data_IF_847646678531
#
_entry.id   IF_847646678531
#
_cell.length_a   1.000
_cell.length_b   1.000
_cell.length_c   1.000
_cell.angle_alpha   90.00
_cell.angle_beta   90.00
_cell.angle_gamma   90.00
#
_symmetry.space_group_name_H-M   'P 1'
#
loop_
_entity.id
_entity.type
_entity.pdbx_description
1 polymer ?
#
# COMPACT_ATOMS: atom_id res chain seq x y z
N UNK A 1 29.67 1.05 4.61
CA UNK A 1 28.36 0.28 4.27
C UNK A 1 27.23 0.91 5.24
N UNK A 2 25.94 1.52 4.19
CA UNK A 2 24.85 1.67 4.85
C UNK A 2 23.94 0.66 5.45
N UNK A 3 22.96 0.90 6.05
CA UNK A 3 21.89 -0.15 6.41
C UNK A 3 21.04 -0.55 5.18
N UNK A 4 21.09 -0.20 4.02
CA UNK A 4 20.69 -0.35 2.62
C UNK A 4 21.53 -1.26 2.32
N UNK A 5 22.73 -0.97 1.96
CA UNK A 5 23.98 -1.87 1.08
C UNK A 5 23.98 -2.75 2.19
N UNK A 6 24.01 -3.13 3.67
CA UNK A 6 23.97 -4.44 4.36
C UNK A 6 23.09 -5.21 3.74
N UNK A 7 21.87 -4.40 3.67
CA UNK A 7 20.76 -5.32 3.28
C UNK A 7 20.45 -5.96 1.90
N UNK A 8 21.07 -5.19 0.96
CA UNK A 8 21.09 -5.72 -0.21
C UNK A 8 22.48 -6.58 -0.28
N UNK A 9 23.74 -6.50 0.20
CA UNK A 9 24.08 -7.71 0.19
C UNK A 9 23.25 -8.78 1.29
N UNK A 10 22.70 -8.78 1.89
CA UNK A 10 22.61 -10.40 2.73
C UNK A 10 21.52 -10.73 1.60
N UNK A 11 20.34 -10.01 1.11
CA UNK A 11 19.58 -10.13 0.07
C UNK A 11 20.29 -10.97 -1.27
N UNK A 12 21.70 -10.82 -1.48
CA UNK A 12 22.11 -10.98 -2.56
C UNK A 12 23.09 -12.24 -2.08
N UNK A 13 23.19 -12.47 -0.81
CA UNK A 13 24.07 -13.65 -0.40
C UNK A 13 22.86 -14.92 -0.45
N UNK A 14 21.76 -14.32 0.24
CA UNK A 14 20.46 -15.45 0.04
C UNK A 14 19.88 -16.07 -1.00
N UNK A 15 20.29 -15.06 -2.22
CA UNK A 15 19.65 -15.23 -3.63
C UNK A 15 20.74 -16.37 -4.19
N UNK A 16 22.21 -16.12 -3.69
CA UNK A 16 23.02 -17.23 -4.46
C UNK A 16 22.84 -18.44 -3.81
N UNK A 17 22.63 -18.61 -2.74
CA UNK A 17 22.27 -19.98 -1.72
C UNK A 17 20.90 -20.70 -2.29
N UNK A 18 20.08 -19.95 -2.93
CA UNK A 18 19.24 -20.48 -4.07
C UNK A 18 19.56 -21.32 -5.00
N UNK A 19 18.72 -22.46 -4.87
CA UNK A 19 18.94 -23.32 -6.09
C UNK A 19 17.94 -22.84 -7.16
N UNK A 20 17.48 -21.33 -6.92
CA UNK A 20 16.53 -21.29 -8.07
C UNK A 20 17.19 -19.70 -8.52
N UNK A 21 16.53 -19.54 -9.55
CA UNK A 21 17.30 -18.12 -10.53
C UNK A 21 15.40 -17.19 -9.31
N UNK A 22 16.12 -15.76 -9.00
CA UNK A 22 15.51 -14.84 -8.73
C UNK A 22 15.53 -14.13 -9.42
N UNK A 23 14.47 -13.59 -10.37
CA UNK A 23 14.67 -12.48 -11.30
C UNK A 23 13.81 -11.32 -11.03
N UNK A 24 13.75 -10.45 -10.78
CA UNK A 24 13.45 -8.47 -10.15
C UNK A 24 12.46 -8.31 -11.58
N UNK A 25 10.89 -7.88 -11.29
CA UNK A 25 10.36 -7.50 -12.42
C UNK A 25 11.46 -5.74 -12.83
N UNK A 26 10.96 -5.45 -13.87
CA UNK A 26 11.21 -4.30 -14.88
C UNK A 26 11.25 -3.32 -14.15
N UNK A 27 9.82 -2.79 -13.57
CA UNK A 27 9.79 -1.57 -12.30
C UNK A 27 10.19 -1.58 -11.02
N UNK A 28 10.84 -2.97 -10.50
CA UNK A 28 11.71 -3.15 -9.29
C UNK A 28 12.70 -2.31 -9.30
N UNK A 29 13.60 -2.36 -10.81
CA UNK A 29 14.77 -2.33 -10.91
C UNK A 29 14.91 -0.45 -11.23
N UNK A 30 13.53 0.03 -12.33
CA UNK A 30 14.29 0.98 -13.31
C UNK A 30 14.14 2.65 -12.34
N UNK A 31 14.14 2.32 -10.84
CA UNK A 31 14.64 3.53 -10.63
C UNK A 31 16.13 3.66 -10.29
N UNK A 32 16.82 2.84 -10.56
CA UNK A 32 18.78 2.52 -10.32
C UNK A 32 19.34 1.90 -11.84
N UNK A 33 18.48 1.73 -12.76
CA UNK A 33 19.32 1.37 -13.96
C UNK A 33 18.17 1.70 -14.99
N UNK A 34 18.51 2.58 -16.38
CA UNK A 34 18.00 2.23 -17.33
C UNK A 34 16.79 1.14 -17.99
N UNK A 35 16.27 0.75 -18.00
CA UNK A 35 15.21 -0.57 -18.09
C UNK A 35 15.59 -0.81 -19.76
N UNK A 36 15.97 0.01 -21.03
CA UNK A 36 15.65 -0.11 -22.40
C UNK A 36 17.71 -1.09 -22.50
N UNK A 37 18.27 -1.09 -21.19
CA UNK A 37 19.67 -1.13 -21.63
C UNK A 37 19.25 -2.94 -21.28
N UNK A 38 20.09 -3.73 -22.14
CA UNK A 38 20.24 -5.74 -22.41
C UNK A 38 20.37 -6.15 -20.90
N UNK A 39 19.61 -6.93 -20.02
CA UNK A 39 20.22 -7.45 -19.17
C UNK A 39 21.56 -8.46 -19.60
N UNK A 40 22.57 -8.98 -18.86
CA UNK A 40 22.66 -10.27 -19.35
C UNK A 40 22.64 -11.49 -18.88
N UNK A 41 21.94 -12.17 -19.63
CA UNK A 41 21.29 -13.83 -19.72
C UNK A 41 21.78 -14.22 -17.96
N UNK A 42 21.43 -14.53 -17.51
CA UNK A 42 21.94 -15.27 -16.23
C UNK A 42 21.66 -16.40 -16.71
N UNK A 43 22.92 -17.06 -16.56
CA UNK A 43 23.22 -18.11 -17.32
C UNK A 43 22.92 -19.39 -16.10
N UNK A 44 22.01 -19.67 -16.29
CA UNK A 44 21.06 -20.89 -15.10
C UNK A 44 22.16 -21.68 -14.66
N UNK A 45 23.19 -22.01 -15.51
CA UNK A 45 24.03 -23.13 -14.64
C UNK A 45 23.39 -24.41 -13.96
N UNK A 46 22.31 -24.94 -14.41
CA UNK A 46 21.34 -25.87 -14.18
C UNK A 46 20.12 -26.12 -13.01
N UNK A 47 20.42 -24.34 -12.64
CA UNK A 47 19.24 -23.82 -11.58
C UNK A 47 18.17 -23.48 -12.70
N UNK A 48 16.81 -23.74 -11.74
CA UNK A 48 15.85 -23.44 -12.12
C UNK A 48 15.37 -22.10 -11.92
N UNK A 49 13.95 -21.40 -12.79
CA UNK A 49 14.10 -20.16 -12.10
C UNK A 49 12.34 -19.78 -10.91
N UNK A 50 12.66 -19.34 -10.30
CA UNK A 50 11.10 -18.62 -9.51
C UNK A 50 9.90 -19.05 -9.49
N UNK A 51 9.43 -20.24 -9.22
CA UNK A 51 7.92 -20.31 -9.91
C UNK A 51 7.30 -20.73 -8.57
N UNK A 52 6.60 -19.74 -7.51
CA UNK A 52 5.73 -19.86 -6.72
C UNK A 52 7.10 -18.91 -5.82
N UNK A 53 6.41 -19.37 -4.29
CA UNK A 53 6.72 -18.70 -2.79
C UNK A 53 8.54 -19.12 -2.87
N UNK A 54 8.73 -17.43 -2.39
CA UNK A 54 9.93 -17.09 -2.47
C UNK A 54 10.40 -17.59 -0.81
N UNK A 55 11.92 -18.49 -0.50
CA UNK A 55 11.98 -18.91 1.04
C UNK A 55 12.38 -17.78 1.61
N UNK A 56 12.85 -16.92 0.94
CA UNK A 56 13.14 -15.85 2.09
C UNK A 56 12.34 -15.02 2.35
N UNK A 57 11.02 -15.22 2.19
CA UNK A 57 9.83 -14.78 2.99
C UNK A 57 8.90 -15.36 3.44
N UNK A 58 8.46 -15.01 4.72
CA UNK A 58 7.14 -16.02 5.60
C UNK A 58 5.95 -16.43 4.32
N UNK A 59 5.84 -17.82 4.83
CA UNK A 59 4.83 -18.32 4.06
C UNK A 59 3.45 -17.90 4.18
N UNK A 60 3.05 -17.57 3.30
CA UNK A 60 1.36 -17.41 3.00
C UNK A 60 0.65 -18.47 3.73
N UNK A 61 -0.57 -18.61 4.48
CA UNK A 61 -1.33 -19.64 5.00
C UNK A 61 -1.86 -19.80 3.36
N UNK A 62 -2.67 -21.03 2.82
CA UNK A 62 -3.33 -21.42 1.43
C UNK A 62 -4.17 -20.87 1.28
N UNK A 63 -5.19 -20.15 2.47
CA UNK A 63 -5.80 -19.09 1.75
C UNK A 63 -5.63 -17.81 2.75
N UNK A 64 -5.07 -16.84 2.29
CA UNK A 64 -4.93 -15.31 2.69
C UNK A 64 -5.89 -14.42 2.68
N UNK A 65 -5.85 -14.36 4.08
CA UNK A 65 -6.74 -13.33 4.86
C UNK A 65 -5.66 -11.63 4.81
N UNK A 66 -6.77 -10.82 4.48
CA UNK A 66 -5.98 -9.54 4.44
C UNK A 66 -5.24 -9.40 5.88
N UNK A 67 -5.56 -9.50 7.15
CA UNK A 67 -4.34 -9.75 8.12
C UNK A 67 -3.27 -10.88 7.78
N UNK A 68 -3.55 -11.24 7.50
CA UNK A 68 -2.25 -12.21 6.71
C UNK A 68 -1.19 -11.29 6.03
N UNK A 69 -1.63 -10.33 5.56
CA UNK A 69 -1.11 -9.79 4.23
C UNK A 69 -0.58 -8.72 5.30
N UNK A 70 -1.06 -8.39 5.88
CA UNK A 70 -0.36 -7.30 7.16
C UNK A 70 0.37 -8.14 8.07
N UNK A 71 0.22 -9.31 7.89
CA UNK A 71 1.58 -9.79 8.94
C UNK A 71 2.70 -10.58 8.23
N UNK A 72 2.32 -10.60 6.96
CA UNK A 72 3.49 -11.10 6.29
C UNK A 72 3.81 -10.24 4.84
N UNK A 73 3.45 -9.51 4.61
CA UNK A 73 3.92 -8.75 3.49
C UNK A 73 3.84 -7.12 3.73
N UNK A 74 2.90 -6.67 4.34
CA UNK A 74 2.90 -5.20 4.52
C UNK A 74 3.41 -4.76 5.82
N UNK A 75 4.34 -3.83 5.55
CA UNK A 75 4.92 -3.37 7.27
C UNK A 75 6.19 -2.01 6.74
N UNK A 76 6.69 -1.03 7.58
CA UNK A 76 5.71 -1.17 8.88
C UNK A 76 4.02 -0.60 8.43
N UNK A 77 3.44 -1.34 9.74
CA UNK A 77 1.78 -0.80 9.39
C UNK A 77 1.66 0.23 10.39
N UNK A 78 2.43 0.61 11.68
CA UNK A 78 1.91 1.43 12.62
C UNK A 78 1.12 2.57 12.61
N UNK A 79 1.60 3.34 10.96
CA UNK A 79 0.92 4.60 10.42
C UNK A 79 -1.02 4.40 10.48
N UNK A 80 -1.22 3.05 9.41
CA UNK A 80 -2.52 2.86 8.89
C UNK A 80 -3.21 2.46 10.40
N UNK A 81 -2.50 1.65 11.16
CA UNK A 81 -2.96 1.31 12.11
C UNK A 81 -3.42 2.46 13.41
N UNK A 82 -2.47 3.68 13.38
CA UNK A 82 -3.05 4.88 14.13
C UNK A 82 -3.79 5.59 13.77
N UNK A 83 -3.99 5.50 12.18
CA UNK A 83 -4.77 6.36 11.63
C UNK A 83 -6.37 5.53 11.44
N UNK A 84 -6.63 4.84 11.74
CA UNK A 84 -7.73 3.94 12.03
C UNK A 84 -8.13 4.11 13.40
N UNK A 85 -7.28 4.12 14.18
CA UNK A 85 -7.82 3.86 15.87
C UNK A 85 -8.00 5.50 15.97
N UNK A 86 -7.61 6.50 15.21
CA UNK A 86 -7.64 7.56 15.42
C UNK A 86 -8.96 8.02 15.23
N UNK A 87 -9.77 7.67 14.08
CA UNK A 87 -10.74 7.30 13.38
C UNK A 87 -12.19 7.44 14.34
N UNK A 88 -11.44 5.64 15.03
CA UNK A 88 -12.40 5.06 15.75
C UNK A 88 -12.50 6.00 17.20
N UNK A 89 -11.40 6.69 17.40
CA UNK A 89 -11.82 7.32 18.84
C UNK A 89 -12.85 8.51 18.48
N UNK A 90 -12.84 8.86 17.43
CA UNK A 90 -13.42 10.28 16.60
C UNK A 90 -15.11 9.69 16.60
N UNK A 91 -15.06 8.55 16.50
CA UNK A 91 -16.32 8.01 16.80
C UNK A 91 -17.00 8.27 14.84
N UNK A 92 -15.95 8.27 14.36
CA UNK A 92 -16.45 8.60 12.91
C UNK A 92 -17.26 7.15 12.65
N UNK A 93 -17.52 6.94 11.57
CA UNK A 93 -18.44 5.63 10.59
C UNK A 93 -16.92 4.63 10.55
N UNK A 94 -17.60 3.69 10.70
CA UNK A 94 -16.42 2.10 10.68
C UNK A 94 -16.54 2.19 8.81
N UNK A 95 -16.92 2.53 7.94
CA UNK A 95 -15.88 2.55 6.38
C UNK A 95 -14.88 3.61 6.82
N UNK A 96 -15.25 4.69 7.32
CA UNK A 96 -13.99 5.35 7.07
C UNK A 96 -12.81 4.51 8.34
N UNK A 97 -13.31 4.38 9.10
CA UNK A 97 -12.24 3.83 10.49
C UNK A 97 -11.46 2.25 8.91
N UNK A 98 -12.53 1.70 8.66
CA UNK A 98 -11.87 0.47 7.40
C UNK A 98 -10.91 2.02 6.66
N UNK A 99 -11.32 2.36 5.95
CA UNK A 99 -10.92 3.45 4.80
C UNK A 99 -9.49 4.15 5.41
N UNK A 100 -9.31 4.10 6.75
CA UNK A 100 -7.81 4.81 7.28
C UNK A 100 -7.54 3.62 7.42
N UNK A 101 -7.74 2.32 7.65
CA UNK A 101 -6.89 1.08 7.73
C UNK A 101 -6.46 0.87 6.50
N UNK A 102 -6.95 1.01 5.31
CA UNK A 102 -6.54 0.29 4.32
C UNK A 102 -6.03 1.55 3.24
N UNK A 103 -5.90 2.92 3.37
CA UNK A 103 -5.45 3.75 2.53
C UNK A 103 -4.48 3.65 2.28
N UNK A 104 -3.15 3.45 3.03
CA UNK A 104 -2.06 3.36 1.99
C UNK A 104 -1.23 1.97 2.01
N UNK A 105 -1.87 1.09 2.27
CA UNK A 105 -1.75 -0.53 1.79
C UNK A 105 -0.66 -0.88 0.77
N UNK A 106 -0.96 -0.08 -0.28
CA UNK A 106 -0.41 0.20 -1.48
C UNK A 106 1.00 0.90 -1.75
N UNK A 107 1.47 1.53 -0.41
CA UNK A 107 2.84 2.66 -0.08
C UNK A 107 3.45 1.25 0.72
N UNK A 108 3.02 0.07 1.45
CA UNK A 108 3.49 -0.69 2.25
C UNK A 108 4.22 -2.00 1.77
N UNK A 109 3.23 -2.38 0.69
CA UNK A 109 3.44 -3.32 -0.02
C UNK A 109 3.55 -3.80 -1.77
N UNK A 110 3.30 -2.82 -2.00
CA UNK A 110 3.20 -2.58 -3.65
C UNK A 110 3.71 -1.35 -4.09
N UNK A 111 2.37 -0.33 -4.81
CA UNK A 111 3.64 0.90 -5.23
C UNK A 111 3.10 1.88 -4.56
N UNK A 112 4.48 2.78 -4.83
CA UNK A 112 4.24 3.59 -3.75
C UNK A 112 4.12 5.01 -4.65
N UNK A 113 4.17 5.51 -5.72
CA UNK A 113 3.69 6.33 -6.64
C UNK A 113 2.19 6.42 -6.97
N UNK A 114 1.57 7.31 -6.94
CA UNK A 114 -0.12 6.95 -7.21
C UNK A 114 -0.82 5.70 -6.29
N UNK A 115 -0.35 5.75 -5.13
CA UNK A 115 -0.24 4.68 -3.89
C UNK A 115 -2.06 4.99 -3.83
N UNK A 116 -2.64 6.08 -3.66
CA UNK A 116 -3.99 6.02 -3.69
C UNK A 116 -4.75 5.48 -4.72
N UNK A 117 -4.41 5.53 -6.05
CA UNK A 117 -5.45 4.50 -7.09
C UNK A 117 -4.67 3.51 -7.13
N UNK A 118 -4.00 3.11 -6.65
CA UNK A 118 -3.31 1.22 -6.48
C UNK A 118 -4.07 0.93 -5.29
N UNK A 119 -3.94 1.77 -4.57
CA UNK A 119 -4.48 1.15 -3.08
C UNK A 119 -5.87 1.02 -3.04
N UNK A 120 -6.92 1.72 -3.78
CA UNK A 120 -8.53 1.33 -4.06
C UNK A 120 -8.42 0.32 -4.81
N UNK A 121 -7.80 0.60 -5.94
CA UNK A 121 -7.96 -0.60 -7.27
C UNK A 121 -7.80 -2.28 -6.44
N UNK A 122 -6.62 -2.24 -5.32
CA UNK A 122 -6.49 -3.46 -4.87
C UNK A 122 -7.85 -3.83 -3.88
N UNK A 123 -8.32 -2.56 -3.19
CA UNK A 123 -9.53 -3.17 -2.18
C UNK A 123 -10.95 -3.06 -3.18
N UNK A 124 -11.28 -2.29 -4.02
CA UNK A 124 -12.38 -1.99 -4.73
C UNK A 124 -13.28 -3.32 -5.01
N UNK A 125 -12.86 -4.39 -5.47
CA UNK A 125 -13.34 -5.45 -5.08
C UNK A 125 -14.08 -6.51 -3.66
N UNK A 126 -13.30 -6.09 -2.69
CA UNK A 126 -13.98 -6.19 -0.93
C UNK A 126 -14.56 -5.39 -0.59
N UNK A 127 -14.47 -3.84 -0.56
CA UNK A 127 -15.04 -3.02 0.06
C UNK A 127 -16.77 -2.18 -0.38
N UNK A 128 -17.18 -1.35 0.12
CA UNK A 128 -18.10 -0.51 -0.95
C UNK A 128 -17.30 0.44 -1.60
N UNK A 129 -18.07 0.81 -2.61
CA UNK A 129 -17.56 1.67 -3.17
C UNK A 129 -17.19 3.32 -2.85
N UNK A 130 -17.80 3.39 -1.78
CA UNK A 130 -17.49 4.68 -0.98
C UNK A 130 -16.11 4.86 -0.47
N UNK A 131 -15.76 3.29 0.22
CA UNK A 131 -14.35 3.41 0.64
C UNK A 131 -13.42 3.18 -0.08
N UNK A 132 -13.65 2.73 -1.22
CA UNK A 132 -12.22 2.33 -2.34
C UNK A 132 -12.59 3.87 -3.55
N UNK A 133 -13.43 4.32 -3.31
CA UNK A 133 -13.24 5.78 -3.58
C UNK A 133 -12.90 6.92 -3.05
N UNK A 134 -12.73 6.57 -1.54
CA UNK A 134 -12.35 7.95 -0.69
C UNK A 134 -11.13 7.46 -0.64
N UNK A 135 -10.67 5.97 -0.59
CA UNK A 135 -9.16 5.52 -0.44
C UNK A 135 -8.27 6.18 -1.93
N UNK A 136 -9.23 6.07 -2.70
CA UNK A 136 -8.73 6.65 -4.08
C UNK A 136 -8.04 8.00 -3.96
N UNK A 137 -8.68 8.97 -3.80
CA UNK A 137 -8.59 10.23 -3.58
C UNK A 137 -7.80 10.98 -2.55
N UNK A 138 -7.71 10.38 -1.62
CA UNK A 138 -7.27 10.79 -0.46
C UNK A 138 -5.88 11.77 -0.83
N UNK A 139 -4.93 10.61 -1.74
CA UNK A 139 -3.44 10.97 -2.11
C UNK A 139 -3.76 12.71 -2.67
N UNK A 140 -5.13 13.02 -3.18
CA UNK A 140 -4.97 14.15 -3.75
C UNK A 140 -5.25 15.18 -2.77
N UNK A 141 -6.39 14.83 -1.88
CA UNK A 141 -6.84 16.06 -1.09
C UNK A 141 -5.67 16.22 -0.03
N UNK A 142 -4.75 15.59 0.35
CA UNK A 142 -3.92 15.56 1.12
C UNK A 142 -3.15 17.23 0.48
N UNK A 143 -3.03 17.50 -0.29
CA UNK A 143 -2.46 18.51 -1.43
C UNK A 143 -3.50 19.98 -1.14
N UNK A 144 -4.16 19.90 -0.45
CA UNK A 144 -5.44 21.12 -0.69
C UNK A 144 -5.91 21.09 1.13
N UNK A 145 -5.68 22.18 1.51
CA UNK A 145 -6.07 22.76 2.91
C UNK A 145 -7.53 22.85 2.65
N UNK A 146 -8.63 22.80 4.15
CA UNK A 146 -10.06 22.63 3.85
C UNK A 146 -10.23 22.98 5.36
N UNK A 147 -10.30 23.84 5.75
CA UNK A 147 -10.17 24.30 7.39
C UNK A 147 -11.70 23.93 7.82
N UNK A 148 -12.39 24.09 6.69
CA UNK A 148 -14.07 23.45 7.49
C UNK A 148 -13.95 21.83 8.33
N UNK A 149 -12.79 21.31 7.94
CA UNK A 149 -12.70 19.49 8.56
C UNK A 149 -11.42 20.43 9.50
N UNK A 150 -10.92 21.45 9.52
CA UNK A 150 -9.66 21.82 10.08
C UNK A 150 -8.35 21.34 9.89
N UNK A 151 -8.46 20.88 8.45
CA UNK A 151 -7.26 20.13 7.50
C UNK A 151 -6.58 21.20 6.94
N UNK A 152 -5.05 21.99 7.30
CA UNK A 152 -4.53 22.97 7.02
C UNK A 152 -3.47 21.97 6.26
N UNK A 153 -3.13 23.23 5.13
CA UNK A 153 -2.05 22.74 4.61
C UNK A 153 -0.69 22.07 5.35
N UNK A 154 0.06 21.11 5.61
CA UNK A 154 0.69 20.41 6.32
C UNK A 154 2.15 21.10 6.34
N UNK A 155 2.88 21.72 7.42
CA UNK A 155 4.01 22.49 7.12
C UNK A 155 5.11 21.34 6.82
N UNK A 156 4.88 20.40 6.89
CA UNK A 156 6.09 18.83 6.90
C UNK A 156 6.14 19.39 5.15
N UNK A 157 4.86 19.65 4.83
CA UNK A 157 4.87 19.41 3.02
C UNK A 157 5.82 20.85 2.38
N UNK A 158 5.82 21.64 3.46
CA UNK A 158 6.43 23.30 2.84
C UNK A 158 8.15 22.67 2.57
N UNK A 159 8.44 22.13 4.23
CA UNK A 159 9.83 21.90 3.97
C UNK A 159 10.54 20.45 3.21
N UNK A 160 9.27 19.71 2.68
CA UNK A 160 9.73 18.27 2.23
C UNK A 160 9.91 18.58 0.48
N UNK A 161 8.73 19.50 0.12
CA UNK A 161 8.36 19.60 -0.93
C UNK A 161 8.93 21.19 -1.85
N UNK A 162 9.06 22.24 -0.79
CA UNK A 162 9.44 23.60 -1.11
C UNK A 162 8.34 24.32 -1.32
N UNK A 163 8.01 25.75 -0.85
CA UNK A 163 6.87 26.15 -0.24
C UNK A 163 6.43 27.06 -1.72
N UNK A 164 6.97 26.75 -2.91
CA UNK A 164 6.68 27.08 -4.04
C UNK A 164 5.73 25.96 -4.62
N UNK A 165 6.00 24.51 -4.45
CA UNK A 165 5.59 23.51 -4.81
C UNK A 165 4.09 23.59 -5.35
N UNK A 166 3.47 23.29 -6.49
CA UNK A 166 2.20 23.08 -7.25
C UNK A 166 2.05 21.82 -7.39
N UNK A 167 0.64 20.86 -7.21
CA UNK A 167 0.55 19.72 -7.78
C UNK A 167 0.14 19.59 -8.86
N UNK A 168 0.77 18.61 -9.78
CA UNK A 168 0.18 18.60 -11.17
C UNK A 168 -0.97 18.74 -11.53
N UNK A 169 -0.85 19.36 -12.83
CA UNK A 169 -2.77 19.92 -13.07
C UNK A 169 -3.47 18.85 -13.11
N UNK A 170 -3.17 17.48 -13.10
CA UNK A 170 -3.80 16.07 -13.41
C UNK A 170 -4.49 16.18 -11.89
N UNK A 171 -3.55 16.41 -10.85
CA UNK A 171 -3.94 16.39 -9.55
C UNK A 171 -5.03 17.38 -9.14
N UNK A 172 -4.72 18.42 -9.49
CA UNK A 172 -5.47 19.54 -9.71
C UNK A 172 -7.22 19.60 -9.83
N UNK A 173 -7.22 19.33 -11.04
CA UNK A 173 -8.62 19.06 -11.67
C UNK A 173 -8.47 17.84 -10.99
N UNK A 174 -8.19 16.61 -10.83
CA UNK A 174 -9.09 15.82 -9.74
C UNK A 174 -9.15 15.88 -8.87
N UNK A 175 -8.41 16.94 -7.92
CA UNK A 175 -8.96 17.76 -6.57
C UNK A 175 -10.65 18.32 -6.78
N UNK A 176 -10.65 19.70 -8.19
CA UNK A 176 -11.62 20.12 -8.07
C UNK A 176 -12.91 19.32 -8.55
N UNK A 177 -12.89 18.20 -9.12
CA UNK A 177 -13.92 17.15 -9.12
C UNK A 177 -14.20 16.01 -7.75
N UNK A 178 -13.25 16.15 -6.77
CA UNK A 178 -13.33 15.56 -5.81
C UNK A 178 -14.09 16.09 -4.89
N UNK A 179 -14.29 17.37 -4.96
CA UNK A 179 -14.69 19.00 -4.33
C UNK A 179 -16.41 18.67 -4.26
N UNK A 180 -16.83 18.33 -5.63
CA UNK A 180 -18.06 18.22 -5.77
C UNK A 180 -18.78 17.06 -5.67
N UNK A 181 -17.87 16.14 -5.38
CA UNK A 181 -18.31 14.48 -5.07
C UNK A 181 -19.22 14.39 -3.98
N UNK A 182 -20.72 13.25 -4.09
CA UNK A 182 -20.81 13.10 -2.54
C UNK A 182 -20.30 12.34 -1.73
N UNK A 183 -18.79 11.96 -1.89
CA UNK A 183 -18.24 10.86 -0.76
C UNK A 183 -16.68 12.40 -0.59
N UNK A 184 -16.87 13.54 -0.78
CA UNK A 184 -15.78 14.23 -0.75
C UNK A 184 -15.59 14.02 0.79
N UNK A 185 -16.53 14.36 2.22
CA UNK A 185 -16.29 14.55 3.10
C UNK A 185 -15.84 12.58 3.97
N UNK A 186 -15.83 11.89 3.33
CA UNK A 186 -15.69 10.35 3.95
C UNK A 186 -13.90 10.55 3.46
N UNK A 187 -13.60 11.20 2.15
CA UNK A 187 -11.57 11.32 1.82
C UNK A 187 -11.45 12.37 2.67
N UNK A 188 -11.73 13.43 2.95
CA UNK A 188 -11.28 14.48 3.34
C UNK A 188 -11.64 14.09 5.25
N UNK A 189 -12.19 13.14 5.60
CA UNK A 189 -11.90 12.74 6.84
C UNK A 189 -10.70 11.77 7.08
N UNK A 190 -10.30 10.96 6.00
CA UNK A 190 -9.22 10.21 5.88
C UNK A 190 -8.23 11.07 6.11
N UNK A 191 -7.75 11.60 5.13
CA UNK A 191 -7.08 12.74 5.02
C UNK A 191 -6.85 13.64 6.49
N UNK A 192 -7.51 13.88 7.43
CA UNK A 192 -7.76 14.61 8.41
C UNK A 192 -6.84 13.68 9.82
N UNK A 193 -7.76 11.93 9.22
CA UNK A 193 -6.45 11.01 10.40
C UNK A 193 -5.60 10.48 9.81
N UNK A 194 -5.06 10.69 8.85
CA UNK A 194 -3.87 10.42 8.39
C UNK A 194 -2.86 11.27 8.96
N UNK A 195 -3.17 12.74 8.66
CA UNK A 195 -1.85 13.61 9.06
C UNK A 195 -1.53 13.63 10.35
N UNK A 196 -2.62 13.50 11.55
CA UNK A 196 -1.72 13.50 12.68
C UNK A 196 -1.46 11.55 13.26
N UNK A 197 -1.31 10.40 12.24
CA UNK A 197 -1.20 9.14 12.58
C UNK A 197 0.53 9.14 12.56
N UNK A 198 1.85 9.41 13.10
CA UNK A 198 3.06 9.10 13.25
C UNK A 198 3.56 9.29 14.56
N UNK A 199 3.16 8.78 15.08
CA UNK A 199 3.79 9.03 16.72
C UNK A 199 4.75 8.01 17.25
N UNK A 200 5.94 7.62 17.13
CA UNK A 200 6.32 6.41 17.23
C UNK A 200 6.59 5.62 18.25
N UNK A 201 5.61 6.29 19.10
CA UNK A 201 5.83 5.63 20.71
C UNK A 201 4.08 4.94 20.73
N UNK A 202 3.26 5.01 19.96
CA UNK A 202 1.89 4.71 19.83
C UNK A 202 2.15 3.31 19.26
N UNK A 203 1.77 2.37 20.15
CA UNK A 203 1.30 0.86 19.63
C UNK A 203 0.15 0.48 19.35
N UNK A 204 0.18 0.32 18.13
CA UNK A 204 -1.84 -0.49 17.86
C UNK A 204 -1.51 -1.94 17.25
N UNK A 205 -2.11 -2.83 17.98
CA UNK A 205 -2.64 -3.84 17.56
C UNK A 205 -3.56 -4.10 16.51
N UNK A 206 -3.33 -4.92 15.40
CA UNK A 206 -4.44 -5.07 14.28
C UNK A 206 -5.84 -5.37 14.65
N UNK A 207 -5.93 -6.38 15.51
CA UNK A 207 -7.04 -7.22 16.19
C UNK A 207 -7.68 -6.17 16.83
N UNK A 208 -7.44 -4.55 16.88
CA UNK A 208 -8.90 -3.97 17.07
C UNK A 208 -9.11 -3.16 16.73
N UNK A 209 -9.25 -3.91 15.21
CA UNK A 209 -9.83 -3.66 13.98
C UNK A 209 -10.30 -5.04 13.47
N UNK A 210 -10.66 -6.34 14.09
CA UNK A 210 -11.15 -7.45 13.53
C UNK A 210 -12.58 -7.36 13.54
N UNK A 211 -13.57 -6.49 13.95
CA UNK A 211 -15.18 -6.46 13.77
C UNK A 211 -15.42 -5.47 12.67
N UNK A 212 -14.35 -4.52 12.62
CA UNK A 212 -14.49 -3.53 11.29
C UNK A 212 -14.21 -3.96 10.07
N UNK A 213 -12.90 -4.66 9.87
CA UNK A 213 -12.36 -5.51 8.97
C UNK A 213 -13.89 -7.07 8.69
N UNK A 214 -14.49 -7.29 9.86
CA UNK A 214 -15.20 -8.49 9.37
C UNK A 214 -16.27 -7.96 9.09
N UNK A 215 -17.03 -6.85 9.54
CA UNK A 215 -18.18 -6.59 8.56
C UNK A 215 -18.40 -5.48 7.30
N UNK A 216 -17.29 -5.25 7.01
CA UNK A 216 -17.13 -4.17 6.15
C UNK A 216 -15.85 -4.51 4.85
N UNK A 217 -15.16 -5.56 4.99
CA UNK A 217 -14.21 -6.54 4.39
C UNK A 217 -14.50 -7.80 3.48
N UNK A 218 -14.99 -7.74 2.27
CA UNK A 218 -15.71 -9.09 1.81
C UNK A 218 -14.80 -9.82 1.54
N UNK A 219 -14.08 -10.94 2.73
CA UNK A 219 -13.19 -11.66 2.07
C UNK A 219 -13.23 -12.57 1.26
N UNK A 220 -12.53 -13.31 0.21
CA UNK A 220 -12.97 -14.38 -0.63
C UNK A 220 -12.77 -15.38 0.36
N UNK A 221 -13.24 -16.70 0.12
CA UNK A 221 -13.02 -18.00 0.53
C UNK A 221 -12.14 -18.82 -0.16
N UNK A 222 -11.37 -18.37 -1.04
CA UNK A 222 -10.67 -18.78 -2.05
C UNK A 222 -9.56 -18.23 -1.33
N UNK A 223 -9.21 -16.96 -0.45
CA UNK A 223 -7.86 -16.23 0.07
C UNK A 223 -7.84 -15.18 -1.24
N UNK A 224 -7.71 -13.78 -0.46
CA UNK A 224 -6.90 -12.68 -1.53
C UNK A 224 -5.72 -13.46 -2.48
N UNK A 225 -6.29 -12.77 -3.49
CA UNK A 225 -5.16 -13.20 -4.80
C UNK A 225 -5.82 -14.55 -5.75
N UNK A 226 -6.47 -15.77 -4.96
CA UNK A 226 -6.55 -16.70 -5.62
C UNK A 226 -8.54 -17.15 -5.85
N UNK A 227 -8.90 -15.82 -5.49
CA UNK A 227 -10.39 -15.26 -6.15
C UNK A 227 -10.34 -15.18 -7.35
N UNK A 228 -11.75 -14.66 -8.26
CA UNK A 228 -11.56 -14.27 -9.48
C UNK A 228 -11.49 -12.66 -9.46
N UNK A 229 -11.84 -11.88 -8.71
CA UNK A 229 -11.62 -10.78 -8.64
C UNK A 229 -10.89 -9.74 -10.04
N UNK A 230 -10.63 -8.54 -10.45
CA UNK A 230 -9.88 -7.79 -11.17
C UNK A 230 -8.44 -7.90 -10.17
N UNK A 231 -8.54 -7.47 -8.95
CA UNK A 231 -7.80 -7.25 -8.48
C UNK A 231 -6.73 -8.21 -7.64
N UNK A 232 -7.33 -9.68 -8.16
CA UNK A 232 -6.52 -10.99 -7.58
C UNK A 232 -4.76 -11.28 -8.10
N UNK A 233 -4.95 -10.83 -9.43
CA UNK A 233 -3.24 -10.45 -9.73
C UNK A 233 -2.15 -9.63 -8.67
N UNK A 234 -2.87 -9.06 -8.20
CA UNK A 234 -2.14 -7.70 -7.21
C UNK A 234 -1.63 -8.25 -6.41
N UNK A 235 -2.65 -8.50 -5.30
CA UNK A 235 -2.13 -9.90 -4.48
C UNK A 235 -1.55 -10.71 -4.76
N UNK A 236 -1.40 -11.55 -5.69
CA UNK A 236 -0.52 -12.55 -5.92
C UNK A 236 0.80 -12.09 -6.41
N UNK A 237 0.77 -11.00 -7.31
CA UNK A 237 1.95 -10.19 -7.26
C UNK A 237 3.07 -9.57 -5.36
N UNK A 238 2.55 -9.17 -4.70
CA UNK A 238 2.24 -9.26 -3.48
C UNK A 238 2.82 -10.29 -3.07
N UNK A 239 2.17 -11.45 -3.05
CA UNK A 239 2.64 -12.54 -2.14
C UNK A 239 3.67 -13.28 -2.70
N UNK A 240 3.91 -13.48 -4.20
CA UNK A 240 5.05 -13.35 -5.24
C UNK A 240 5.96 -12.74 -5.53
N UNK A 241 6.85 -11.66 -5.08
CA UNK A 241 7.15 -10.37 -5.86
C UNK A 241 8.60 -11.22 -6.91
N UNK A 242 8.78 -12.17 -6.41
CA UNK A 242 9.96 -12.96 -7.44
C UNK A 242 9.67 -14.16 -8.21
N UNK A 243 8.27 -13.94 -8.55
CA UNK A 243 7.75 -15.54 -9.10
C UNK A 243 8.26 -14.98 -10.82
N UNK A 244 9.02 -16.01 -11.25
CA UNK A 244 9.96 -15.65 -12.86
C UNK A 244 7.68 -14.93 -13.83
N UNK A 245 7.46 -15.94 -14.00
CA UNK A 245 6.03 -15.98 -14.94
C UNK A 245 4.98 -16.51 -13.70
#
# INVERSE_FOLDING_TARGET
MTSLERAEAAEHAMSQELDRIVVKSVIYTSGERDPRQPLSPQQSQGRLYMMGDDPRLPRMPEKPTLFDFFKYRFGPSTHVLQSARLAKKNGLDEKIVLACLLHDISVMGFIRGDHGYWGAQLVEPYVDEEVSWAIRHHQVLRFFADESYGYKYPDSYIRLFGADYQPEPHIQEAYRRAREHKWYETCRLITVNDLYAFDPNVRVELEEFTDVVGRHFRQPKEGLGFDQSPSAHMWRTMNHPTKYL
#
